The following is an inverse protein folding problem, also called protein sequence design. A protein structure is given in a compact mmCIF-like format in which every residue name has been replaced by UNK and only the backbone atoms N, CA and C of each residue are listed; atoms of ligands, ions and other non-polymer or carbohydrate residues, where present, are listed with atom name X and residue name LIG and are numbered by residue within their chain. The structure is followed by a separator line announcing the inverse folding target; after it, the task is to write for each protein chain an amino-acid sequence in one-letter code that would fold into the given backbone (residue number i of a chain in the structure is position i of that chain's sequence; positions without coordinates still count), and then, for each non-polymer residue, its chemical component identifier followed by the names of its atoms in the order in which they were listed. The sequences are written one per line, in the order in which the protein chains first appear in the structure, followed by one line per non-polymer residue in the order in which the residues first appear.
data_IF_688337489422
#
_entry.id   IF_688337489422
#
_cell.length_a   1.000
_cell.length_b   1.000
_cell.length_c   1.000
_cell.angle_alpha   90.00
_cell.angle_beta   90.00
_cell.angle_gamma   90.00
#
_symmetry.space_group_name_H-M   'P 1'
#
loop_
_entity.id
_entity.type
_entity.pdbx_description
1 polymer ?
2 water ?
#
# COMPACT_ATOMS: atom_id res chain seq x y z
N UNK A 1 0.59 -33.04 -1.17
CA UNK A 1 -0.24 -32.90 -2.43
C UNK A 1 -1.56 -32.12 -2.18
N UNK A 2 -2.70 -32.80 -1.93
CA UNK A 2 -4.01 -32.16 -1.78
C UNK A 2 -4.86 -32.77 -0.65
N UNK A 3 -5.58 -31.92 0.08
CA UNK A 3 -6.61 -32.35 1.02
C UNK A 3 -7.91 -32.53 0.26
N UNK A 4 -8.70 -33.51 0.69
CA UNK A 4 -9.96 -33.89 0.04
C UNK A 4 -9.74 -34.19 -1.46
N UNK A 5 -8.65 -34.89 -1.73
CA UNK A 5 -8.07 -35.01 -3.08
C UNK A 5 -9.02 -35.57 -4.13
N UNK A 6 -9.83 -36.56 -3.72
CA UNK A 6 -10.83 -37.16 -4.60
C UNK A 6 -11.73 -36.11 -5.26
N UNK A 7 -12.31 -35.28 -4.41
CA UNK A 7 -13.21 -34.20 -4.81
C UNK A 7 -12.45 -33.14 -5.63
N UNK A 8 -11.23 -32.82 -5.21
CA UNK A 8 -10.41 -31.84 -5.95
C UNK A 8 -10.24 -32.30 -7.41
N UNK A 9 -9.84 -33.57 -7.61
CA UNK A 9 -9.62 -34.11 -8.97
C UNK A 9 -10.89 -34.06 -9.81
N UNK A 10 -11.98 -34.51 -9.21
CA UNK A 10 -13.33 -34.30 -9.75
C UNK A 10 -13.49 -32.92 -10.39
N UNK A 11 -13.18 -31.87 -9.64
CA UNK A 11 -13.26 -30.49 -10.14
C UNK A 11 -12.18 -30.19 -11.16
N UNK A 12 -10.96 -30.62 -10.89
CA UNK A 12 -9.82 -30.38 -11.81
C UNK A 12 -10.12 -30.95 -13.21
N UNK A 13 -10.73 -32.13 -13.22
CA UNK A 13 -11.16 -32.86 -14.42
C UNK A 13 -12.19 -32.13 -15.33
N UNK A 14 -12.87 -31.12 -14.78
CA UNK A 14 -13.84 -30.31 -15.52
C UNK A 14 -13.23 -29.13 -16.31
N UNK A 15 -11.92 -28.91 -16.14
CA UNK A 15 -11.28 -27.64 -16.50
C UNK A 15 -10.42 -27.73 -17.74
N UNK A 16 -10.13 -26.57 -18.31
CA UNK A 16 -9.12 -26.42 -19.35
C UNK A 16 -7.71 -26.64 -18.77
N UNK A 17 -6.75 -26.79 -19.68
CA UNK A 17 -5.37 -27.08 -19.31
C UNK A 17 -4.80 -25.91 -18.56
N UNK A 18 -5.02 -24.70 -19.09
CA UNK A 18 -4.60 -23.45 -18.45
C UNK A 18 -5.13 -23.31 -17.04
N UNK A 19 -6.43 -23.55 -16.89
CA UNK A 19 -7.08 -23.53 -15.59
C UNK A 19 -6.50 -24.57 -14.65
N UNK A 20 -6.29 -25.80 -15.15
CA UNK A 20 -5.65 -26.86 -14.36
C UNK A 20 -4.33 -26.31 -13.81
N UNK A 21 -3.50 -25.75 -14.71
CA UNK A 21 -2.19 -25.19 -14.35
C UNK A 21 -2.22 -24.11 -13.28
N UNK A 22 -3.28 -23.30 -13.31
CA UNK A 22 -3.52 -22.31 -12.29
C UNK A 22 -4.00 -22.97 -10.99
N UNK A 23 -4.96 -23.89 -11.09
CA UNK A 23 -5.62 -24.43 -9.90
C UNK A 23 -4.78 -25.38 -9.06
N UNK A 24 -3.99 -26.23 -9.72
CA UNK A 24 -3.20 -27.25 -9.06
C UNK A 24 -2.22 -26.66 -8.03
N UNK A 25 -1.49 -25.57 -8.39
CA UNK A 25 -0.65 -24.93 -7.36
C UNK A 25 -1.45 -24.42 -6.15
N UNK A 26 -2.63 -23.86 -6.40
CA UNK A 26 -3.52 -23.35 -5.31
C UNK A 26 -3.95 -24.44 -4.33
N UNK A 27 -4.44 -25.55 -4.87
CA UNK A 27 -4.82 -26.69 -4.03
C UNK A 27 -3.65 -27.30 -3.25
N UNK A 28 -2.46 -27.35 -3.88
CA UNK A 28 -1.22 -27.80 -3.22
C UNK A 28 -0.77 -26.92 -2.04
N UNK A 29 -0.73 -25.60 -2.25
CA UNK A 29 -0.48 -24.63 -1.19
C UNK A 29 -1.62 -24.64 -0.12
N UNK A 30 -2.85 -24.81 -0.57
CA UNK A 30 -4.03 -24.92 0.34
C UNK A 30 -3.92 -26.06 1.33
N UNK A 31 -3.37 -27.17 0.84
CA UNK A 31 -3.35 -28.44 1.56
C UNK A 31 -3.01 -28.30 3.05
N UNK A 32 -1.94 -27.58 3.36
CA UNK A 32 -1.50 -27.46 4.77
C UNK A 32 -2.60 -26.82 5.64
N UNK A 33 -3.28 -25.81 5.10
CA UNK A 33 -4.33 -25.11 5.81
C UNK A 33 -5.61 -25.97 5.97
N UNK A 34 -6.02 -26.60 4.88
CA UNK A 34 -7.11 -27.55 4.88
C UNK A 34 -6.94 -28.70 5.89
N UNK A 35 -5.76 -29.34 5.89
CA UNK A 35 -5.47 -30.38 6.88
C UNK A 35 -5.36 -29.80 8.31
N UNK A 36 -4.99 -28.53 8.45
CA UNK A 36 -5.02 -27.87 9.78
C UNK A 36 -6.43 -27.72 10.36
N UNK A 37 -7.41 -27.38 9.52
CA UNK A 37 -8.84 -27.23 9.93
C UNK A 37 -9.67 -28.50 9.68
N UNK A 38 -9.02 -29.51 9.09
CA UNK A 38 -9.61 -30.78 8.73
C UNK A 38 -10.90 -30.59 7.93
N UNK A 39 -10.81 -29.70 6.96
CA UNK A 39 -11.93 -29.44 6.05
C UNK A 39 -11.45 -28.76 4.80
N UNK A 40 -12.34 -28.70 3.82
CA UNK A 40 -12.02 -28.17 2.51
C UNK A 40 -12.27 -26.67 2.42
N UNK A 41 -11.54 -26.03 1.51
CA UNK A 41 -11.77 -24.64 1.06
C UNK A 41 -13.24 -24.25 0.96
N UNK A 42 -14.05 -25.12 0.35
CA UNK A 42 -15.49 -24.81 0.17
C UNK A 42 -16.29 -24.69 1.48
N UNK A 43 -15.75 -25.23 2.58
CA UNK A 43 -16.26 -25.07 3.93
C UNK A 43 -15.47 -24.03 4.77
N UNK A 44 -14.54 -23.30 4.14
CA UNK A 44 -13.81 -22.24 4.84
C UNK A 44 -14.73 -21.07 5.13
N UNK A 45 -14.58 -20.51 6.33
CA UNK A 45 -15.15 -19.23 6.70
C UNK A 45 -14.45 -18.14 5.85
N UNK A 46 -15.02 -16.92 5.90
CA UNK A 46 -14.46 -15.74 5.23
C UNK A 46 -13.06 -15.46 5.70
N UNK A 47 -12.91 -15.42 7.03
CA UNK A 47 -11.64 -15.18 7.71
C UNK A 47 -10.65 -16.23 7.29
N UNK A 48 -11.07 -17.49 7.29
CA UNK A 48 -10.22 -18.57 6.77
C UNK A 48 -9.83 -18.43 5.28
N UNK A 49 -10.68 -17.82 4.45
CA UNK A 49 -10.33 -17.57 3.04
C UNK A 49 -9.18 -16.54 2.95
N UNK A 50 -9.29 -15.48 3.75
CA UNK A 50 -8.30 -14.41 3.80
C UNK A 50 -6.96 -14.93 4.33
N UNK A 51 -7.01 -15.75 5.36
CA UNK A 51 -5.82 -16.44 5.89
C UNK A 51 -5.22 -17.37 4.86
N UNK A 52 -6.08 -18.08 4.16
CA UNK A 52 -5.62 -18.93 3.10
C UNK A 52 -4.80 -18.17 2.06
N UNK A 53 -5.37 -17.09 1.53
CA UNK A 53 -4.74 -16.33 0.43
C UNK A 53 -3.39 -15.77 0.90
N UNK A 54 -3.35 -15.30 2.15
CA UNK A 54 -2.13 -14.78 2.75
C UNK A 54 -1.01 -15.82 2.80
N UNK A 55 -1.40 -17.06 3.09
CA UNK A 55 -0.47 -18.19 3.10
C UNK A 55 0.20 -18.42 1.73
N UNK A 56 -0.42 -17.97 0.65
CA UNK A 56 0.23 -18.06 -0.67
C UNK A 56 1.32 -17.01 -0.90
N UNK A 57 1.47 -16.06 0.03
CA UNK A 57 2.55 -15.07 0.06
C UNK A 57 2.65 -14.25 -1.23
N UNK A 58 1.53 -13.67 -1.61
CA UNK A 58 1.43 -12.87 -2.80
C UNK A 58 1.72 -11.41 -2.46
N UNK A 59 2.31 -10.71 -3.44
CA UNK A 59 2.93 -9.40 -3.25
C UNK A 59 2.11 -8.21 -3.73
N UNK A 60 1.16 -8.42 -4.64
CA UNK A 60 0.40 -7.30 -5.21
C UNK A 60 -1.10 -7.53 -5.09
N UNK A 61 -1.85 -6.44 -4.95
CA UNK A 61 -3.33 -6.46 -4.90
C UNK A 61 -3.91 -7.07 -6.19
N UNK A 62 -3.26 -6.82 -7.31
CA UNK A 62 -3.59 -7.42 -8.60
C UNK A 62 -3.66 -8.95 -8.58
N UNK A 63 -2.61 -9.57 -8.06
CA UNK A 63 -2.52 -11.01 -7.99
C UNK A 63 -3.51 -11.59 -6.97
N UNK A 64 -3.70 -10.90 -5.84
CA UNK A 64 -4.65 -11.33 -4.80
C UNK A 64 -6.05 -11.39 -5.36
N UNK A 65 -6.42 -10.36 -6.10
CA UNK A 65 -7.73 -10.29 -6.78
C UNK A 65 -7.97 -11.47 -7.79
N UNK A 66 -6.95 -11.82 -8.56
CA UNK A 66 -7.03 -12.99 -9.45
C UNK A 66 -7.13 -14.29 -8.69
N UNK A 67 -6.35 -14.47 -7.62
CA UNK A 67 -6.46 -15.67 -6.77
C UNK A 67 -7.90 -15.75 -6.22
N UNK A 68 -8.41 -14.65 -5.63
CA UNK A 68 -9.80 -14.66 -5.12
C UNK A 68 -10.85 -15.08 -6.17
N UNK A 69 -10.71 -14.59 -7.39
CA UNK A 69 -11.67 -14.91 -8.45
C UNK A 69 -11.59 -16.38 -8.81
N UNK A 70 -10.39 -16.92 -8.90
CA UNK A 70 -10.23 -18.38 -9.14
C UNK A 70 -10.93 -19.24 -8.07
N UNK A 71 -10.73 -18.86 -6.81
CA UNK A 71 -11.35 -19.55 -5.69
C UNK A 71 -12.87 -19.40 -5.65
N UNK A 72 -13.39 -18.22 -5.97
CA UNK A 72 -14.83 -18.02 -6.10
C UNK A 72 -15.46 -19.01 -7.08
N UNK A 73 -14.82 -19.21 -8.23
CA UNK A 73 -15.25 -20.25 -9.20
C UNK A 73 -15.29 -21.67 -8.62
N UNK A 74 -14.24 -22.11 -7.94
CA UNK A 74 -14.29 -23.44 -7.29
C UNK A 74 -15.46 -23.54 -6.30
N UNK A 75 -15.71 -22.47 -5.57
CA UNK A 75 -16.75 -22.46 -4.53
C UNK A 75 -18.14 -22.57 -5.14
N UNK A 76 -18.40 -21.90 -6.26
CA UNK A 76 -19.68 -22.06 -6.98
C UNK A 76 -19.94 -23.51 -7.46
N UNK A 77 -18.88 -24.17 -7.89
CA UNK A 77 -18.93 -25.59 -8.24
C UNK A 77 -19.26 -26.49 -7.05
N UNK A 78 -18.62 -26.22 -5.92
CA UNK A 78 -18.87 -27.02 -4.72
C UNK A 78 -20.32 -26.85 -4.21
N UNK A 79 -20.90 -25.66 -4.44
CA UNK A 79 -22.28 -25.34 -4.10
C UNK A 79 -23.27 -26.07 -5.02
N UNK A 80 -23.20 -25.83 -6.34
CA UNK A 80 -23.98 -26.59 -7.35
C UNK A 80 -24.11 -28.09 -7.00
N UNK A 81 -23.01 -28.71 -6.57
CA UNK A 81 -22.98 -30.15 -6.22
C UNK A 81 -23.30 -30.52 -4.73
N UNK A 82 -23.72 -29.54 -3.92
CA UNK A 82 -24.12 -29.74 -2.49
C UNK A 82 -23.09 -30.39 -1.57
N UNK A 83 -21.82 -30.28 -1.95
CA UNK A 83 -20.72 -30.74 -1.12
C UNK A 83 -20.54 -29.75 0.01
N UNK A 84 -20.79 -28.48 -0.33
CA UNK A 84 -20.65 -27.39 0.61
C UNK A 84 -21.75 -27.46 1.67
N UNK A 85 -21.35 -27.41 2.95
CA UNK A 85 -22.32 -27.27 4.07
C UNK A 85 -23.13 -25.99 3.95
N UNK A 86 -22.44 -24.92 3.55
CA UNK A 86 -23.02 -23.60 3.43
C UNK A 86 -23.68 -23.43 2.09
N UNK A 87 -24.71 -22.59 2.04
CA UNK A 87 -25.48 -22.34 0.83
C UNK A 87 -24.97 -21.17 -0.02
N UNK A 88 -23.99 -20.42 0.48
CA UNK A 88 -23.59 -19.16 -0.16
C UNK A 88 -22.10 -19.12 -0.33
N UNK A 89 -21.65 -18.33 -1.30
CA UNK A 89 -20.25 -18.23 -1.68
C UNK A 89 -19.58 -17.14 -0.82
N UNK A 90 -18.82 -17.59 0.18
CA UNK A 90 -18.16 -16.69 1.13
C UNK A 90 -17.00 -15.86 0.52
N UNK A 91 -16.40 -16.34 -0.56
CA UNK A 91 -15.32 -15.58 -1.27
C UNK A 91 -15.82 -14.31 -1.97
N UNK A 92 -17.09 -14.34 -2.37
CA UNK A 92 -17.78 -13.25 -3.03
C UNK A 92 -18.12 -12.10 -2.06
N UNK A 93 -18.25 -12.40 -0.77
CA UNK A 93 -18.46 -11.38 0.28
C UNK A 93 -17.19 -10.61 0.69
N UNK A 94 -16.02 -11.00 0.18
CA UNK A 94 -14.80 -10.30 0.54
C UNK A 94 -14.83 -8.86 -0.04
N UNK A 95 -14.65 -7.88 0.83
CA UNK A 95 -14.68 -6.46 0.43
C UNK A 95 -13.34 -6.00 -0.18
N UNK A 96 -13.36 -4.81 -0.79
CA UNK A 96 -12.16 -4.18 -1.42
C UNK A 96 -11.04 -3.99 -0.40
N UNK A 97 -11.41 -3.48 0.79
CA UNK A 97 -10.42 -3.26 1.86
C UNK A 97 -9.83 -4.56 2.30
N UNK A 98 -10.67 -5.59 2.37
CA UNK A 98 -10.24 -6.92 2.80
C UNK A 98 -9.22 -7.57 1.89
N UNK A 99 -9.21 -7.22 0.60
CA UNK A 99 -8.16 -7.68 -0.31
C UNK A 99 -6.76 -7.38 0.21
N UNK A 100 -6.62 -6.24 0.90
CA UNK A 100 -5.33 -5.84 1.47
C UNK A 100 -4.84 -6.83 2.54
N UNK A 101 -5.81 -7.36 3.28
CA UNK A 101 -5.58 -8.32 4.34
C UNK A 101 -5.10 -9.66 3.79
N UNK A 102 -5.40 -9.95 2.52
CA UNK A 102 -4.84 -11.10 1.79
C UNK A 102 -3.38 -10.96 1.35
N UNK A 103 -2.81 -9.75 1.41
CA UNK A 103 -1.43 -9.53 0.98
C UNK A 103 -0.49 -10.33 1.87
N UNK A 104 0.48 -11.01 1.27
CA UNK A 104 1.46 -11.83 2.00
C UNK A 104 2.32 -11.02 2.94
N UNK A 105 2.81 -11.66 4.00
CA UNK A 105 3.62 -10.95 5.00
C UNK A 105 5.06 -10.67 4.57
N UNK A 106 5.52 -11.21 3.44
CA UNK A 106 6.77 -10.73 2.83
C UNK A 106 6.62 -9.29 2.25
N UNK A 107 5.39 -8.86 1.95
CA UNK A 107 5.20 -7.56 1.31
C UNK A 107 5.71 -6.42 2.18
N UNK A 108 6.61 -5.61 1.62
CA UNK A 108 7.15 -4.40 2.29
C UNK A 108 6.79 -3.08 1.62
N UNK A 109 6.60 -3.09 0.30
CA UNK A 109 6.41 -1.87 -0.47
C UNK A 109 5.08 -1.86 -1.19
N UNK A 110 4.58 -0.66 -1.47
CA UNK A 110 3.39 -0.49 -2.30
C UNK A 110 3.81 0.01 -3.68
N UNK A 111 3.16 -0.52 -4.69
CA UNK A 111 3.31 0.01 -6.05
C UNK A 111 2.58 1.34 -6.15
N UNK A 112 2.88 2.09 -7.22
CA UNK A 112 2.12 3.29 -7.54
C UNK A 112 0.61 3.04 -7.67
N UNK A 113 0.22 1.95 -8.34
CA UNK A 113 -1.19 1.69 -8.54
C UNK A 113 -1.88 1.36 -7.21
N UNK A 114 -1.20 0.66 -6.29
CA UNK A 114 -1.72 0.42 -4.92
C UNK A 114 -1.82 1.71 -4.11
N UNK A 115 -0.82 2.58 -4.20
CA UNK A 115 -0.93 3.95 -3.66
C UNK A 115 -2.22 4.67 -4.07
N UNK A 116 -2.46 4.70 -5.38
CA UNK A 116 -3.65 5.35 -5.98
C UNK A 116 -4.94 4.71 -5.49
N UNK A 117 -5.01 3.38 -5.55
CA UNK A 117 -6.18 2.62 -5.02
C UNK A 117 -6.46 2.85 -3.52
N UNK A 118 -5.41 2.79 -2.72
CA UNK A 118 -5.48 3.18 -1.30
C UNK A 118 -5.94 4.60 -1.11
N UNK A 119 -5.37 5.53 -1.85
CA UNK A 119 -5.76 6.93 -1.69
C UNK A 119 -7.24 7.16 -1.91
N UNK A 120 -7.78 6.45 -2.88
CA UNK A 120 -9.16 6.64 -3.30
C UNK A 120 -10.19 6.11 -2.29
N UNK A 121 -9.75 5.23 -1.38
CA UNK A 121 -10.58 4.69 -0.30
C UNK A 121 -10.42 5.42 1.05
N UNK A 122 -9.49 6.38 1.11
CA UNK A 122 -9.21 7.16 2.31
C UNK A 122 -9.95 8.49 2.26
N UNK A 123 -10.89 8.66 3.17
CA UNK A 123 -11.78 9.82 3.22
C UNK A 123 -11.14 11.10 3.77
N UNK A 124 -10.09 11.00 4.58
CA UNK A 124 -9.49 12.18 5.22
C UNK A 124 -8.30 12.67 4.39
N UNK A 125 -8.24 13.97 4.16
CA UNK A 125 -7.15 14.57 3.40
C UNK A 125 -5.80 14.55 4.17
N UNK A 126 -5.87 14.54 5.50
CA UNK A 126 -4.67 14.34 6.32
C UNK A 126 -4.03 12.98 5.96
N UNK A 127 -4.86 11.93 5.87
CA UNK A 127 -4.44 10.58 5.48
C UNK A 127 -3.84 10.53 4.08
N UNK A 128 -4.61 11.00 3.08
CA UNK A 128 -4.19 11.03 1.67
C UNK A 128 -2.84 11.74 1.53
N UNK A 129 -2.72 12.90 2.17
CA UNK A 129 -1.54 13.76 2.04
C UNK A 129 -0.28 13.14 2.58
N UNK A 130 -0.36 12.58 3.78
CA UNK A 130 0.82 12.04 4.43
C UNK A 130 1.29 10.82 3.64
N UNK A 131 0.37 9.97 3.22
CA UNK A 131 0.70 8.82 2.39
C UNK A 131 1.39 9.23 1.09
N UNK A 132 0.81 10.19 0.36
CA UNK A 132 1.40 10.61 -0.92
C UNK A 132 2.68 11.43 -0.78
N UNK A 133 2.67 12.38 0.15
CA UNK A 133 3.85 13.21 0.38
C UNK A 133 5.09 12.39 0.74
N UNK A 134 4.90 11.40 1.61
CA UNK A 134 5.98 10.45 1.92
C UNK A 134 6.43 9.69 0.71
N UNK A 135 5.49 9.20 -0.09
CA UNK A 135 5.84 8.41 -1.28
C UNK A 135 6.70 9.26 -2.22
N UNK A 136 6.35 10.55 -2.30
CA UNK A 136 7.05 11.45 -3.21
C UNK A 136 8.33 12.04 -2.62
N UNK A 137 8.56 11.75 -1.32
CA UNK A 137 9.87 11.95 -0.68
C UNK A 137 9.93 13.13 0.28
N UNK A 138 8.78 13.64 0.72
CA UNK A 138 8.72 14.71 1.71
C UNK A 138 8.76 14.05 3.07
N UNK A 139 9.91 14.16 3.72
CA UNK A 139 10.20 13.38 4.92
C UNK A 139 11.19 14.14 5.83
N UNK A 140 12.48 13.88 5.66
CA UNK A 140 13.49 14.43 6.55
C UNK A 140 13.57 13.74 7.90
N UNK A 141 14.61 14.08 8.67
CA UNK A 141 14.84 13.53 10.03
C UNK A 141 13.68 13.87 10.96
N UNK A 142 13.08 12.83 11.56
CA UNK A 142 11.86 12.96 12.37
C UNK A 142 10.68 13.64 11.59
N UNK A 143 10.66 13.42 10.28
CA UNK A 143 9.62 13.91 9.36
C UNK A 143 9.50 15.43 9.34
N UNK A 144 10.62 16.09 9.59
CA UNK A 144 10.63 17.53 9.81
C UNK A 144 10.22 18.33 8.55
N UNK A 145 10.49 17.77 7.35
CA UNK A 145 10.07 18.38 6.09
C UNK A 145 8.55 18.36 5.96
N UNK A 146 7.94 17.25 6.36
CA UNK A 146 6.49 17.10 6.32
C UNK A 146 5.76 17.90 7.41
N UNK A 147 6.31 17.92 8.62
CA UNK A 147 5.66 18.59 9.76
C UNK A 147 5.77 20.12 9.74
N UNK A 148 6.85 20.62 9.15
CA UNK A 148 7.00 22.05 8.87
C UNK A 148 6.40 22.51 7.54
N UNK A 149 5.72 21.63 6.79
CA UNK A 149 5.13 22.02 5.49
C UNK A 149 3.88 22.87 5.63
N UNK A 150 3.87 24.02 4.94
CA UNK A 150 2.75 24.96 4.94
C UNK A 150 2.06 25.09 3.59
N UNK A 151 0.81 25.56 3.64
CA UNK A 151 0.09 26.09 2.48
C UNK A 151 0.91 26.97 1.56
N UNK A 152 1.67 27.90 2.13
CA UNK A 152 2.44 28.84 1.34
C UNK A 152 3.47 28.14 0.46
N UNK A 153 4.20 27.16 1.02
CA UNK A 153 5.17 26.42 0.24
C UNK A 153 4.46 25.63 -0.87
N UNK A 154 3.27 25.11 -0.58
CA UNK A 154 2.50 24.34 -1.55
C UNK A 154 2.04 25.24 -2.72
N UNK A 155 1.40 26.37 -2.40
CA UNK A 155 1.01 27.37 -3.39
C UNK A 155 2.20 27.81 -4.23
N UNK A 156 3.29 28.20 -3.56
CA UNK A 156 4.56 28.56 -4.23
C UNK A 156 5.05 27.47 -5.20
N UNK A 157 4.93 26.20 -4.81
CA UNK A 157 5.37 25.08 -5.67
C UNK A 157 4.58 24.97 -6.98
N UNK A 158 3.26 25.18 -6.88
CA UNK A 158 2.36 25.18 -8.04
C UNK A 158 2.73 26.19 -9.09
N UNK A 159 3.29 27.33 -8.66
CA UNK A 159 3.76 28.37 -9.57
C UNK A 159 5.27 28.34 -9.83
N UNK A 160 5.93 27.23 -9.52
CA UNK A 160 7.38 27.15 -9.68
C UNK A 160 7.85 25.81 -10.26
N UNK A 161 7.11 25.31 -11.25
CA UNK A 161 7.44 24.04 -11.90
C UNK A 161 7.28 22.81 -11.01
N UNK A 162 6.37 22.90 -10.04
CA UNK A 162 6.10 21.86 -9.04
C UNK A 162 7.30 21.56 -8.13
N UNK A 163 8.17 22.55 -7.93
CA UNK A 163 9.37 22.37 -7.10
C UNK A 163 9.07 22.92 -5.71
N UNK A 164 8.99 22.01 -4.74
CA UNK A 164 8.75 22.37 -3.34
C UNK A 164 10.02 22.86 -2.67
N UNK A 165 9.87 23.88 -1.83
CA UNK A 165 10.91 24.30 -0.92
C UNK A 165 10.64 23.63 0.44
N UNK A 166 11.54 22.74 0.85
CA UNK A 166 11.38 21.95 2.09
C UNK A 166 12.33 22.38 3.20
N UNK A 167 11.82 22.44 4.43
CA UNK A 167 12.57 22.86 5.64
C UNK A 167 12.89 21.68 6.57
N UNK A 168 14.17 21.34 6.70
CA UNK A 168 14.60 20.34 7.66
C UNK A 168 15.11 21.01 8.94
N UNK A 169 14.86 20.37 10.08
CA UNK A 169 15.28 20.88 11.40
C UNK A 169 16.78 20.68 11.66
N UNK A 170 17.35 19.62 11.08
CA UNK A 170 18.80 19.40 11.11
C UNK A 170 19.44 20.29 10.06
N UNK A 171 19.34 19.89 8.79
CA UNK A 171 20.06 20.52 7.70
C UNK A 171 19.18 21.62 7.11
N UNK A 172 19.65 22.22 6.03
CA UNK A 172 18.94 23.34 5.45
C UNK A 172 17.78 22.99 4.56
N UNK A 173 17.39 24.00 3.79
CA UNK A 173 16.48 23.85 2.67
C UNK A 173 16.89 22.78 1.70
N UNK A 174 15.88 22.23 1.04
CA UNK A 174 16.07 21.26 -0.01
C UNK A 174 14.98 21.49 -1.05
N UNK A 175 15.34 21.35 -2.32
CA UNK A 175 14.33 21.40 -3.40
C UNK A 175 13.92 19.99 -3.87
N UNK A 176 12.62 19.76 -3.88
CA UNK A 176 12.04 18.51 -4.37
C UNK A 176 10.90 18.78 -5.36
N UNK A 177 11.06 18.27 -6.58
CA UNK A 177 9.94 18.26 -7.53
C UNK A 177 8.93 17.17 -7.19
N UNK A 178 7.67 17.55 -7.07
CA UNK A 178 6.56 16.60 -6.82
C UNK A 178 5.50 16.69 -7.90
N UNK A 179 4.52 15.80 -7.84
CA UNK A 179 3.41 15.79 -8.79
C UNK A 179 2.36 16.86 -8.46
N UNK A 180 1.58 17.24 -9.46
CA UNK A 180 0.43 18.14 -9.24
C UNK A 180 -0.59 17.51 -8.31
N UNK A 181 -0.84 16.22 -8.46
CA UNK A 181 -1.75 15.51 -7.55
C UNK A 181 -1.28 15.66 -6.08
N UNK A 182 0.01 15.52 -5.86
CA UNK A 182 0.58 15.68 -4.53
C UNK A 182 0.24 17.05 -3.94
N UNK A 183 0.50 18.09 -4.73
CA UNK A 183 0.29 19.48 -4.33
C UNK A 183 -1.18 19.82 -4.06
N UNK A 184 -2.10 19.35 -4.90
CA UNK A 184 -3.54 19.62 -4.70
C UNK A 184 -4.06 18.92 -3.45
N UNK A 185 -3.62 17.68 -3.24
CA UNK A 185 -3.98 16.94 -2.03
C UNK A 185 -3.44 17.66 -0.78
N UNK A 186 -2.24 18.23 -0.86
CA UNK A 186 -1.62 18.91 0.28
C UNK A 186 -2.39 20.19 0.62
N UNK A 187 -2.64 21.00 -0.40
CA UNK A 187 -3.51 22.17 -0.32
C UNK A 187 -4.85 21.88 0.38
N UNK A 188 -5.54 20.81 -0.02
CA UNK A 188 -6.74 20.37 0.73
C UNK A 188 -6.47 19.97 2.21
N UNK A 189 -5.37 19.23 2.46
CA UNK A 189 -5.04 18.80 3.83
C UNK A 189 -4.86 20.00 4.73
N UNK A 190 -4.19 21.04 4.21
CA UNK A 190 -3.89 22.30 4.94
C UNK A 190 -5.08 23.17 5.32
N UNK A 191 -6.27 22.86 4.82
CA UNK A 191 -7.50 23.53 5.21
C UNK A 191 -8.53 22.60 5.86
N UNK A 192 -8.22 21.32 5.97
CA UNK A 192 -9.14 20.39 6.60
C UNK A 192 -9.37 20.77 8.08
N UNK A 193 -10.65 20.87 8.45
CA UNK A 193 -11.03 21.25 9.81
C UNK A 193 -11.41 20.06 10.69
N UNK A 194 -11.96 19.01 10.08
CA UNK A 194 -12.40 17.79 10.76
C UNK A 194 -11.56 16.58 10.31
N UNK A 195 -11.55 15.53 11.13
CA UNK A 195 -10.91 14.25 10.78
C UNK A 195 -11.85 13.18 11.26
N UNK A 196 -12.17 12.24 10.39
CA UNK A 196 -13.13 11.20 10.71
C UNK A 196 -12.36 9.98 11.14
N UNK A 197 -12.86 9.36 12.21
CA UNK A 197 -12.18 8.25 12.85
C UNK A 197 -12.52 6.98 12.10
N UNK A 198 -11.59 6.02 12.21
CA UNK A 198 -11.69 4.73 11.52
C UNK A 198 -11.99 4.91 10.02
N UNK A 199 -11.41 5.96 9.42
CA UNK A 199 -11.62 6.31 8.02
C UNK A 199 -13.11 6.29 7.66
N UNK A 200 -13.89 7.09 8.38
CA UNK A 200 -15.33 7.26 8.11
C UNK A 200 -16.24 6.06 8.41
N UNK A 201 -15.75 5.10 9.20
CA UNK A 201 -16.57 3.95 9.64
C UNK A 201 -16.60 3.80 11.18
N UNK A 202 -16.49 4.92 11.88
CA UNK A 202 -16.47 4.94 13.34
C UNK A 202 -17.78 4.44 13.93
N UNK A 203 -17.67 3.59 14.95
CA UNK A 203 -18.83 2.92 15.54
C UNK A 203 -19.43 3.73 16.67
N UNK A 204 -20.57 4.37 16.37
CA UNK A 204 -21.29 5.22 17.32
C UNK A 204 -20.40 6.31 17.88
N UNK A 205 -20.60 6.61 19.15
CA UNK A 205 -19.67 7.45 19.93
C UNK A 205 -19.42 8.83 19.25
N UNK A 206 -18.15 9.20 19.07
CA UNK A 206 -17.75 10.43 18.41
C UNK A 206 -17.12 10.01 17.07
N UNK A 207 -17.78 10.33 15.96
CA UNK A 207 -17.35 9.89 14.63
C UNK A 207 -16.28 10.78 13.98
N UNK A 208 -16.26 12.06 14.33
CA UNK A 208 -15.25 13.00 13.87
C UNK A 208 -14.54 13.63 15.05
N UNK A 209 -13.41 14.29 14.80
CA UNK A 209 -12.77 15.18 15.77
C UNK A 209 -12.27 16.44 15.09
N UNK A 210 -12.11 17.50 15.87
CA UNK A 210 -11.64 18.78 15.38
C UNK A 210 -10.13 18.81 15.25
N UNK A 211 -9.67 19.40 14.15
CA UNK A 211 -8.27 19.68 13.96
C UNK A 211 -8.00 21.16 14.25
N UNK A 212 -6.82 21.41 14.81
CA UNK A 212 -6.31 22.75 15.03
C UNK A 212 -6.39 23.60 13.75
N UNK A 213 -6.63 24.89 13.93
CA UNK A 213 -6.58 25.85 12.82
C UNK A 213 -5.22 26.51 12.67
N UNK A 214 -4.58 26.22 11.54
CA UNK A 214 -3.29 26.82 11.18
C UNK A 214 -3.00 26.67 9.67
N UNK A 215 -1.83 27.16 9.25
CA UNK A 215 -1.44 27.05 7.84
C UNK A 215 -0.59 25.80 7.48
N UNK A 216 -0.47 24.83 8.40
CA UNK A 216 0.37 23.61 8.19
C UNK A 216 -0.40 22.49 7.48
N UNK A 217 0.24 21.73 6.58
CA UNK A 217 -0.53 20.63 5.92
C UNK A 217 -0.85 19.52 6.92
N UNK A 218 0.10 19.22 7.82
CA UNK A 218 -0.16 18.26 8.91
C UNK A 218 -0.58 18.97 10.19
N UNK A 219 -1.70 18.54 10.76
CA UNK A 219 -2.40 19.27 11.81
C UNK A 219 -2.66 18.40 13.01
N UNK A 220 -2.46 18.96 14.20
CA UNK A 220 -2.75 18.25 15.45
C UNK A 220 -4.28 18.26 15.65
N UNK A 221 -4.81 17.26 16.38
CA UNK A 221 -6.18 17.34 16.85
C UNK A 221 -6.28 18.40 17.96
N UNK A 222 -7.41 19.10 18.05
CA UNK A 222 -7.63 20.10 19.12
C UNK A 222 -7.45 19.50 20.51
N UNK A 223 -7.98 18.29 20.71
CA UNK A 223 -7.91 17.57 21.98
C UNK A 223 -6.46 17.31 22.53
N UNK A 224 -5.48 17.21 21.65
CA UNK A 224 -4.06 17.04 22.04
C UNK A 224 -3.44 18.22 22.81
N UNK A 225 -4.08 19.39 22.75
CA UNK A 225 -3.70 20.56 23.55
C UNK A 225 -2.26 21.05 23.29
N UNK A 226 -1.84 21.00 22.03
CA UNK A 226 -0.47 21.36 21.64
C UNK A 226 -0.36 22.79 21.09
N UNK A 227 -1.50 23.40 20.79
CA UNK A 227 -1.53 24.72 20.18
C UNK A 227 -1.51 24.66 18.69
N UNK A 228 -1.31 25.83 18.07
CA UNK A 228 -1.42 26.01 16.63
C UNK A 228 -0.12 25.83 15.85
N UNK A 229 0.90 25.29 16.51
CA UNK A 229 2.20 25.13 15.88
C UNK A 229 2.27 23.84 15.12
N UNK A 230 3.48 23.52 14.65
CA UNK A 230 3.76 22.31 13.91
C UNK A 230 3.35 21.10 14.74
N UNK A 231 2.79 20.09 14.09
CA UNK A 231 2.54 18.81 14.74
C UNK A 231 3.87 18.11 15.03
N UNK A 232 3.82 17.14 15.92
CA UNK A 232 5.01 16.38 16.30
C UNK A 232 5.10 15.09 15.49
N UNK A 233 6.29 14.48 15.55
CA UNK A 233 6.57 13.13 15.10
C UNK A 233 5.42 12.14 15.15
N UNK A 234 4.75 12.06 16.31
CA UNK A 234 3.74 11.02 16.58
C UNK A 234 2.50 11.16 15.74
N UNK A 235 2.23 12.36 15.25
CA UNK A 235 1.05 12.59 14.42
C UNK A 235 1.20 11.81 13.10
N UNK A 236 2.40 11.81 12.50
CA UNK A 236 2.68 11.05 11.28
C UNK A 236 2.43 9.56 11.55
N UNK A 237 3.03 9.06 12.62
CA UNK A 237 2.80 7.69 13.06
C UNK A 237 1.33 7.36 13.29
N UNK A 238 0.60 8.26 13.94
CA UNK A 238 -0.81 8.03 14.22
C UNK A 238 -1.64 7.96 12.93
N UNK A 239 -1.34 8.84 11.99
CA UNK A 239 -2.03 8.83 10.70
C UNK A 239 -1.72 7.53 9.90
N UNK A 240 -0.47 7.09 9.90
CA UNK A 240 -0.10 5.84 9.20
C UNK A 240 -0.77 4.65 9.88
N UNK A 241 -0.84 4.67 11.22
CA UNK A 241 -1.54 3.64 11.98
C UNK A 241 -3.01 3.53 11.54
N UNK A 242 -3.69 4.66 11.39
CA UNK A 242 -5.09 4.64 10.99
C UNK A 242 -5.32 4.05 9.59
N UNK A 243 -4.40 4.37 8.67
CA UNK A 243 -4.43 3.83 7.30
C UNK A 243 -4.25 2.32 7.39
N UNK A 244 -3.21 1.90 8.12
CA UNK A 244 -2.91 0.50 8.35
C UNK A 244 -4.05 -0.30 8.99
N UNK A 245 -4.74 0.35 9.92
CA UNK A 245 -5.86 -0.29 10.65
C UNK A 245 -7.06 -0.53 9.75
N UNK A 246 -7.39 0.44 8.91
CA UNK A 246 -8.43 0.29 7.90
C UNK A 246 -8.18 -0.88 6.94
N UNK A 247 -6.99 -0.93 6.36
CA UNK A 247 -6.60 -2.03 5.47
C UNK A 247 -6.17 -3.34 6.17
N UNK A 248 -5.97 -3.29 7.49
CA UNK A 248 -5.49 -4.44 8.29
C UNK A 248 -4.19 -5.02 7.71
N UNK A 249 -3.24 -4.13 7.50
CA UNK A 249 -1.92 -4.46 6.98
C UNK A 249 -0.89 -4.09 8.04
N UNK A 250 0.25 -4.74 7.98
CA UNK A 250 1.26 -4.64 9.03
C UNK A 250 2.64 -4.22 8.55
N UNK A 251 2.78 -3.87 7.27
CA UNK A 251 4.07 -3.55 6.63
C UNK A 251 4.30 -2.04 6.42
N UNK A 252 3.22 -1.26 6.51
CA UNK A 252 3.24 0.16 6.21
C UNK A 252 3.89 0.98 7.34
N UNK A 253 5.02 1.62 7.04
CA UNK A 253 5.66 2.61 7.90
C UNK A 253 6.13 3.81 7.06
N UNK A 254 6.48 4.91 7.73
CA UNK A 254 6.98 6.07 6.98
C UNK A 254 8.17 5.76 6.05
N UNK A 255 9.13 5.02 6.58
CA UNK A 255 10.27 4.60 5.79
C UNK A 255 9.90 3.68 4.62
N UNK A 256 8.91 2.82 4.84
CA UNK A 256 8.42 1.90 3.80
C UNK A 256 7.74 2.65 2.61
N UNK A 257 6.97 3.68 2.94
CA UNK A 257 6.30 4.49 1.94
C UNK A 257 7.36 5.28 1.15
N UNK A 258 8.33 5.86 1.85
CA UNK A 258 9.41 6.61 1.20
C UNK A 258 10.10 5.74 0.15
N UNK A 259 10.50 4.55 0.58
CA UNK A 259 11.20 3.58 -0.26
C UNK A 259 10.38 3.10 -1.44
N UNK A 260 9.09 2.89 -1.21
CA UNK A 260 8.14 2.62 -2.29
C UNK A 260 8.21 3.65 -3.41
N UNK A 261 8.39 4.92 -3.06
CA UNK A 261 8.53 5.98 -4.05
C UNK A 261 9.77 5.79 -4.91
N UNK A 262 10.89 5.52 -4.23
CA UNK A 262 12.13 5.22 -4.94
C UNK A 262 11.93 4.00 -5.84
N UNK A 263 11.21 2.98 -5.36
CA UNK A 263 11.03 1.71 -6.10
C UNK A 263 10.22 1.89 -7.38
N UNK A 264 9.19 2.75 -7.31
CA UNK A 264 8.45 3.16 -8.49
C UNK A 264 9.32 3.86 -9.56
N UNK A 265 10.14 4.80 -9.12
CA UNK A 265 11.05 5.45 -10.02
C UNK A 265 12.02 4.44 -10.66
N UNK A 266 12.55 3.51 -9.87
CA UNK A 266 13.37 2.40 -10.40
C UNK A 266 12.66 1.59 -11.48
N UNK A 267 11.42 1.22 -11.21
CA UNK A 267 10.59 0.53 -12.21
C UNK A 267 10.53 1.32 -13.54
N UNK A 268 10.25 2.62 -13.48
CA UNK A 268 10.12 3.45 -14.69
C UNK A 268 11.42 3.43 -15.51
N UNK A 269 12.56 3.58 -14.84
CA UNK A 269 13.88 3.56 -15.50
C UNK A 269 14.25 2.16 -16.00
N UNK A 270 13.90 1.14 -15.23
CA UNK A 270 14.15 -0.24 -15.61
C UNK A 270 13.40 -0.69 -16.88
N UNK A 271 12.20 -0.19 -17.06
CA UNK A 271 11.36 -0.50 -18.22
C UNK A 271 11.98 -0.01 -19.53
N UNK A 272 12.63 1.15 -19.46
CA UNK A 272 13.31 1.78 -20.60
C UNK A 272 14.72 1.21 -20.79
N UNK A 273 15.47 1.07 -19.69
CA UNK A 273 16.90 0.71 -19.66
C UNK A 273 17.21 -0.79 -19.64
N UNK A 274 16.32 -1.60 -19.04
CA UNK A 274 16.51 -3.05 -18.93
C UNK A 274 17.46 -3.59 -17.84
N UNK A 275 18.04 -2.69 -17.05
CA UNK A 275 18.95 -3.05 -15.94
C UNK A 275 18.70 -2.07 -14.79
N UNK A 276 18.96 -2.53 -13.57
CA UNK A 276 19.05 -1.69 -12.38
C UNK A 276 20.46 -1.92 -11.87
N UNK A 277 21.27 -0.87 -11.89
CA UNK A 277 22.65 -0.92 -11.42
C UNK A 277 22.91 0.37 -10.62
N UNK A 278 24.17 0.63 -10.27
CA UNK A 278 24.49 1.83 -9.50
C UNK A 278 24.12 3.13 -10.21
N UNK A 279 24.21 3.15 -11.54
CA UNK A 279 23.88 4.35 -12.33
C UNK A 279 22.40 4.71 -12.16
N UNK A 280 21.54 3.70 -12.15
CA UNK A 280 20.12 3.90 -11.84
C UNK A 280 19.94 4.44 -10.42
N UNK A 281 20.65 3.85 -9.45
CA UNK A 281 20.58 4.29 -8.05
C UNK A 281 21.01 5.74 -7.88
N UNK A 282 22.07 6.14 -8.60
CA UNK A 282 22.51 7.54 -8.64
C UNK A 282 21.45 8.43 -9.25
N UNK A 283 20.83 7.99 -10.34
CA UNK A 283 19.77 8.79 -10.96
C UNK A 283 18.62 9.00 -9.96
N UNK A 284 18.28 7.97 -9.18
CA UNK A 284 17.19 8.08 -8.20
C UNK A 284 17.53 9.08 -7.09
N UNK A 285 18.77 9.03 -6.61
CA UNK A 285 19.24 10.04 -5.65
C UNK A 285 19.04 11.45 -6.20
N UNK A 286 19.42 11.67 -7.45
CA UNK A 286 19.26 13.00 -8.07
C UNK A 286 17.78 13.36 -8.27
N UNK A 287 16.98 12.41 -8.75
CA UNK A 287 15.56 12.65 -8.97
C UNK A 287 14.80 13.00 -7.69
N UNK A 288 15.17 12.39 -6.57
CA UNK A 288 14.55 12.72 -5.28
C UNK A 288 15.37 13.73 -4.49
N UNK A 289 16.38 14.32 -5.12
CA UNK A 289 17.36 15.22 -4.47
C UNK A 289 17.67 14.71 -3.05
N UNK A 290 18.17 13.49 -3.00
CA UNK A 290 18.12 12.76 -1.77
C UNK A 290 19.06 13.37 -0.76
N UNK A 291 18.56 13.47 0.46
CA UNK A 291 19.32 13.99 1.58
C UNK A 291 20.32 12.90 2.02
N UNK A 292 21.60 13.11 1.76
CA UNK A 292 22.60 12.04 1.98
C UNK A 292 23.87 12.58 2.62
N UNK A 293 24.61 11.69 3.32
CA UNK A 293 25.96 12.00 3.79
C UNK A 293 26.85 12.10 2.57
N UNK A 294 26.86 11.01 1.81
CA UNK A 294 27.55 10.95 0.53
C UNK A 294 26.71 10.09 -0.39
N UNK A 295 26.90 10.27 -1.69
CA UNK A 295 26.11 9.58 -2.68
C UNK A 295 26.53 8.12 -2.83
N UNK A 296 27.83 7.83 -2.73
CA UNK A 296 28.29 6.44 -2.82
C UNK A 296 27.80 5.62 -1.64
N UNK A 297 27.70 6.21 -0.46
CA UNK A 297 27.21 5.48 0.69
C UNK A 297 25.74 5.26 0.50
N UNK A 298 25.03 6.28 0.03
CA UNK A 298 23.60 6.20 -0.28
C UNK A 298 23.30 5.13 -1.33
N UNK A 299 24.04 5.15 -2.44
CA UNK A 299 23.91 4.11 -3.47
C UNK A 299 24.08 2.69 -2.87
N UNK A 300 24.99 2.56 -1.92
CA UNK A 300 25.22 1.26 -1.26
C UNK A 300 24.01 0.77 -0.44
N UNK A 301 23.44 1.64 0.39
CA UNK A 301 22.17 1.34 1.12
C UNK A 301 21.07 0.84 0.20
N UNK A 302 20.91 1.54 -0.92
CA UNK A 302 19.87 1.23 -1.90
C UNK A 302 19.93 -0.14 -2.56
N UNK A 303 21.08 -0.82 -2.51
CA UNK A 303 21.17 -2.19 -3.06
C UNK A 303 20.23 -3.21 -2.40
N UNK A 304 19.88 -2.99 -1.12
CA UNK A 304 18.87 -3.79 -0.37
C UNK A 304 17.49 -3.82 -1.02
N UNK A 305 17.10 -2.73 -1.65
CA UNK A 305 15.74 -2.59 -2.15
C UNK A 305 15.63 -2.12 -3.62
N UNK A 306 16.50 -1.22 -4.07
CA UNK A 306 16.57 -0.85 -5.50
C UNK A 306 17.43 -1.85 -6.28
N UNK A 307 16.78 -2.96 -6.67
CA UNK A 307 17.41 -3.99 -7.50
C UNK A 307 16.37 -4.66 -8.35
N UNK A 308 16.84 -5.47 -9.29
CA UNK A 308 15.97 -6.14 -10.25
C UNK A 308 15.02 -7.14 -9.62
N UNK A 309 15.46 -7.88 -8.60
CA UNK A 309 14.55 -8.82 -7.93
C UNK A 309 13.34 -8.14 -7.25
N UNK A 310 13.57 -7.09 -6.47
CA UNK A 310 12.44 -6.40 -5.84
C UNK A 310 11.58 -5.77 -6.93
N UNK A 311 12.17 -5.17 -7.96
CA UNK A 311 11.36 -4.57 -9.02
C UNK A 311 10.52 -5.59 -9.81
N UNK A 312 11.13 -6.69 -10.21
CA UNK A 312 10.40 -7.73 -10.92
C UNK A 312 9.27 -8.30 -10.02
N UNK A 313 9.53 -8.42 -8.73
CA UNK A 313 8.51 -8.89 -7.77
C UNK A 313 7.26 -8.00 -7.70
N UNK A 314 7.46 -6.71 -7.45
CA UNK A 314 6.34 -5.80 -7.23
C UNK A 314 5.66 -5.33 -8.51
N UNK A 315 6.37 -5.30 -9.63
CA UNK A 315 5.89 -4.67 -10.86
C UNK A 315 5.79 -5.68 -12.02
N UNK A 316 5.63 -6.96 -11.69
CA UNK A 316 5.55 -8.03 -12.70
C UNK A 316 4.51 -7.75 -13.80
N UNK A 317 3.31 -7.33 -13.41
CA UNK A 317 2.24 -7.09 -14.39
C UNK A 317 2.54 -5.93 -15.32
N UNK A 318 3.00 -4.83 -14.76
CA UNK A 318 3.39 -3.64 -15.54
C UNK A 318 4.59 -3.90 -16.47
N UNK A 319 5.46 -4.82 -16.07
CA UNK A 319 6.60 -5.20 -16.88
C UNK A 319 6.29 -6.26 -17.98
N UNK A 320 5.08 -6.82 -17.97
CA UNK A 320 4.70 -7.89 -18.91
C UNK A 320 5.41 -9.20 -18.63
N UNK A 321 5.43 -9.59 -17.34
CA UNK A 321 6.09 -10.83 -16.86
C UNK A 321 5.06 -11.80 -16.25
N UNK A 322 5.44 -13.08 -16.16
CA UNK A 322 4.49 -14.17 -15.79
C UNK A 322 4.11 -14.20 -14.29
#
# INVERSE_FOLDING_TARGET
SMFNSEIKEKYLDTLSEGMVMQMRPIFAKAEITETLYNKDIYDFTSMQILELIRSFDQTTIGSVRRTLALLSLYIDWAISYKLSKGLTNLARTISEEELYECLGDKKLYITYSELEEMENQLVNYQSKAVLRLLFEGVSGLAHSELLSLTKKQVEDAMLNGNVLTLYDSKHGERKLKVSSECLVIALNAAQETKYKLKNGKAKGQTKEVFLVENDYVVKTKRTSNKGDGQASKFVITNLITDISEFFKINFLTPNTIVRSGHLYRAYQLYKEKGVIDNSVRYQIIDDFNLRVKSKYRAVYSMQDYINEEEVNKYYAEELGLKETTI
#
